data_IF_434377319537
#
_entry.id   IF_434377319537
#
_cell.length_a   1.000
_cell.length_b   1.000
_cell.length_c   1.000
_cell.angle_alpha   90.00
_cell.angle_beta   90.00
_cell.angle_gamma   90.00
#
_symmetry.space_group_name_H-M   'P 1'
#
loop_
_entity.id
_entity.type
_entity.pdbx_description
1 polymer ?
#
# COMPACT_ATOMS: atom_id res chain seq x y z
N UNK A 1 27.88 2.92 -6.77
CA UNK A 1 28.96 2.72 -5.61
C UNK A 1 29.85 2.00 -6.50
N UNK A 2 30.87 2.36 -5.89
CA UNK A 2 32.32 1.12 -5.99
C UNK A 2 32.21 -0.29 -5.39
N UNK A 3 32.64 -1.09 -5.75
CA UNK A 3 32.13 -2.66 -5.65
C UNK A 3 32.83 -2.35 -3.81
N UNK A 4 33.82 -2.14 -3.56
CA UNK A 4 34.30 -2.05 -1.70
C UNK A 4 33.44 -1.33 -0.94
N UNK A 5 32.86 -0.07 -1.42
CA UNK A 5 32.16 0.04 -0.44
C UNK A 5 30.66 -0.13 -0.43
N UNK A 6 30.48 -1.15 -1.87
CA UNK A 6 29.32 -2.49 -1.39
C UNK A 6 29.19 -3.44 -0.72
N UNK A 7 30.49 -4.20 -0.46
CA UNK A 7 30.62 -5.20 0.15
C UNK A 7 30.84 -4.40 1.83
N UNK A 8 31.62 -3.75 2.11
CA UNK A 8 31.38 -2.91 3.54
C UNK A 8 29.97 -2.74 3.82
N UNK A 9 29.46 -2.57 3.39
CA UNK A 9 27.61 -2.01 3.19
C UNK A 9 26.94 -3.73 3.50
N UNK A 10 26.93 -4.27 2.72
CA UNK A 10 26.80 -5.85 2.94
C UNK A 10 26.84 -6.22 4.23
N UNK A 11 28.51 -6.06 4.96
CA UNK A 11 29.40 -6.72 5.54
C UNK A 11 28.47 -6.28 7.27
N UNK A 12 28.31 -4.81 7.25
CA UNK A 12 28.12 -4.19 8.22
C UNK A 12 26.35 -3.98 8.47
N UNK A 13 25.46 -4.58 7.34
CA UNK A 13 23.99 -4.90 7.54
C UNK A 13 24.07 -6.21 8.02
N UNK A 14 24.48 -6.97 7.60
CA UNK A 14 24.43 -8.59 8.32
C UNK A 14 24.92 -8.70 9.33
N UNK A 15 25.98 -7.61 9.94
CA UNK A 15 26.64 -8.05 11.36
C UNK A 15 25.26 -7.21 12.28
N UNK A 16 24.60 -6.62 11.88
CA UNK A 16 23.71 -5.68 12.25
C UNK A 16 21.97 -5.49 12.20
N UNK A 17 21.61 -6.37 11.17
CA UNK A 17 20.25 -6.74 10.44
C UNK A 17 19.45 -7.12 11.34
N UNK A 18 19.59 -7.83 13.10
CA UNK A 18 18.66 -8.35 13.79
C UNK A 18 18.13 -6.52 14.94
N UNK A 19 18.86 -5.87 14.46
CA UNK A 19 18.30 -4.09 15.06
C UNK A 19 16.90 -3.96 14.04
N UNK A 20 17.17 -3.68 12.47
CA UNK A 20 16.09 -3.74 11.31
C UNK A 20 15.13 -4.72 11.75
N UNK A 21 15.13 -5.79 11.91
CA UNK A 21 13.97 -6.92 12.41
C UNK A 21 13.26 -6.99 13.69
N UNK A 22 14.19 -6.29 14.65
CA UNK A 22 13.33 -5.69 15.63
C UNK A 22 12.24 -4.68 15.66
N UNK A 23 12.50 -3.44 14.73
CA UNK A 23 12.27 -2.33 14.07
C UNK A 23 10.74 -2.96 13.45
N UNK A 24 11.19 -3.94 12.63
CA UNK A 24 9.54 -4.32 11.81
C UNK A 24 9.06 -5.47 12.38
N UNK A 25 9.09 -5.89 13.24
CA UNK A 25 8.55 -6.28 14.40
C UNK A 25 7.47 -5.70 15.24
N UNK A 26 7.96 -4.40 15.56
CA UNK A 26 6.91 -3.34 16.00
C UNK A 26 6.02 -3.01 15.17
N UNK A 27 6.44 -2.41 14.02
CA UNK A 27 5.50 -1.95 13.01
C UNK A 27 4.78 -2.96 11.98
N UNK A 28 4.59 -4.05 12.31
CA UNK A 28 4.08 -5.07 11.27
C UNK A 28 3.44 -6.49 12.18
N UNK A 29 2.32 -6.97 11.34
CA UNK A 29 1.50 -8.11 12.07
C UNK A 29 1.93 -9.55 11.63
N UNK A 30 2.23 -9.54 10.20
CA UNK A 30 2.51 -10.68 9.51
C UNK A 30 4.08 -10.44 8.58
N UNK A 31 4.07 -11.89 8.26
CA UNK A 31 5.86 -12.32 8.15
C UNK A 31 5.75 -11.35 6.74
N UNK A 32 4.93 -11.21 5.84
CA UNK A 32 5.01 -10.88 4.46
C UNK A 32 5.34 -8.44 4.48
N UNK A 33 4.40 -8.45 5.39
CA UNK A 33 4.69 -7.06 5.76
C UNK A 33 5.83 -7.22 6.18
N UNK A 34 6.76 -7.78 7.34
CA UNK A 34 7.83 -7.37 8.23
C UNK A 34 8.80 -7.54 6.88
N UNK A 35 8.83 -8.54 5.90
CA UNK A 35 9.82 -8.85 4.54
C UNK A 35 9.57 -7.45 3.86
N UNK A 36 8.86 -7.03 3.62
CA UNK A 36 8.11 -5.39 2.72
C UNK A 36 8.80 -4.49 3.78
N UNK A 37 8.79 -4.20 4.72
CA UNK A 37 9.48 -3.11 5.05
C UNK A 37 10.87 -3.77 5.73
N UNK A 38 11.33 -4.59 5.56
CA UNK A 38 12.39 -4.70 6.10
C UNK A 38 13.81 -4.99 4.82
N UNK A 39 12.97 -4.90 3.37
CA UNK A 39 13.86 -4.43 2.31
C UNK A 39 13.90 -3.18 2.01
N UNK A 40 12.56 -2.51 2.21
CA UNK A 40 12.29 -1.07 2.11
C UNK A 40 13.29 -0.37 3.17
N UNK A 41 13.57 -0.59 3.70
CA UNK A 41 14.69 -0.28 5.38
C UNK A 41 16.49 -0.60 4.56
N UNK A 42 16.52 -1.97 3.67
CA UNK A 42 17.54 -2.12 3.29
C UNK A 42 17.57 -1.09 2.18
N UNK A 43 16.51 -0.71 0.98
CA UNK A 43 16.64 0.31 0.16
C UNK A 43 17.45 1.91 0.39
N UNK A 44 16.74 2.49 1.89
CA UNK A 44 16.62 3.27 2.27
C UNK A 44 18.13 3.12 3.14
N UNK A 45 18.54 1.88 3.51
CA UNK A 45 19.89 2.12 4.05
C UNK A 45 21.16 2.21 2.89
N UNK A 46 20.90 1.53 2.17
CA UNK A 46 21.59 1.28 0.55
C UNK A 46 21.89 3.01 0.02
N UNK A 47 20.37 4.01 -0.41
CA UNK A 47 20.66 5.45 -0.78
C UNK A 47 21.32 5.91 0.09
N UNK A 48 21.22 5.94 1.29
CA UNK A 48 21.75 7.16 1.95
C UNK A 48 23.17 6.12 2.87
N UNK A 49 23.90 5.05 2.32
CA UNK A 49 25.18 4.88 2.92
C UNK A 49 26.53 5.44 2.21
N UNK A 50 26.26 6.13 1.40
CA UNK A 50 27.33 7.03 0.63
C UNK A 50 27.40 7.89 1.34
N UNK A 51 26.84 8.28 1.84
CA UNK A 51 26.69 10.00 2.88
C UNK A 51 26.69 9.82 4.24
N UNK A 52 26.72 8.54 5.05
CA UNK A 52 27.37 8.29 6.09
C UNK A 52 28.83 8.55 6.59
N UNK A 53 28.49 9.54 6.78
CA UNK A 53 30.50 9.90 7.57
C UNK A 53 31.22 9.50 8.63
N UNK A 54 30.51 8.40 9.07
CA UNK A 54 31.22 7.52 10.15
C UNK A 54 31.49 8.65 11.32
N UNK A 55 30.72 9.38 11.99
CA UNK A 55 30.59 9.99 12.83
C UNK A 55 30.26 9.23 14.29
N UNK A 56 29.28 8.31 13.73
CA UNK A 56 28.74 7.80 14.64
C UNK A 56 28.69 5.82 14.51
N UNK A 57 28.57 5.02 15.50
CA UNK A 57 28.27 3.63 14.88
C UNK A 57 27.58 3.47 13.79
N UNK A 58 27.83 2.72 13.33
CA UNK A 58 27.19 2.07 11.87
C UNK A 58 25.48 1.71 12.27
N UNK A 59 25.54 0.80 13.79
CA UNK A 59 24.45 0.31 14.04
C UNK A 59 23.47 1.75 14.78
N UNK A 60 23.59 2.81 14.93
CA UNK A 60 23.31 3.88 15.69
C UNK A 60 22.34 4.99 14.80
N UNK A 61 23.30 5.14 13.27
CA UNK A 61 22.91 5.77 12.12
C UNK A 61 21.84 4.45 11.59
N UNK A 62 21.75 3.18 11.42
CA UNK A 62 20.98 2.18 10.54
C UNK A 62 20.00 2.42 11.53
N UNK A 63 19.71 1.78 13.16
CA UNK A 63 19.00 2.58 13.55
C UNK A 63 18.05 3.59 12.97
N UNK A 64 18.73 4.91 13.12
CA UNK A 64 17.98 6.31 12.67
C UNK A 64 17.15 5.93 11.46
N UNK A 65 17.67 5.66 10.41
CA UNK A 65 17.48 5.34 8.90
C UNK A 65 16.02 4.60 9.13
N UNK A 66 16.43 3.22 9.74
CA UNK A 66 15.10 2.36 10.10
C UNK A 66 14.19 2.40 10.34
N UNK A 67 14.15 3.40 11.65
CA UNK A 67 13.05 3.50 12.48
C UNK A 67 12.03 5.21 11.81
N UNK A 68 13.10 5.59 10.78
CA UNK A 68 12.61 6.83 10.10
C UNK A 68 11.48 6.11 9.00
N UNK A 69 12.53 5.40 7.96
CA UNK A 69 11.63 4.51 7.39
C UNK A 69 10.40 4.04 7.67
N UNK A 70 10.17 3.21 9.13
CA UNK A 70 9.02 2.72 9.32
C UNK A 70 8.15 3.32 10.05
N UNK A 71 8.57 4.61 10.70
CA UNK A 71 7.20 5.23 11.02
C UNK A 71 6.62 6.52 9.72
N UNK A 72 7.55 6.37 8.54
CA UNK A 72 6.88 6.96 7.50
C UNK A 72 6.53 5.95 6.37
N UNK A 73 6.61 4.98 6.37
CA UNK A 73 5.66 3.66 6.09
C UNK A 73 4.37 3.21 6.37
N UNK A 74 4.22 3.55 8.05
CA UNK A 74 3.47 3.30 9.25
C UNK A 74 2.37 4.58 8.46
N UNK A 75 2.53 5.50 8.95
CA UNK A 75 1.79 7.65 8.72
C UNK A 75 0.98 7.19 7.36
N UNK A 76 1.64 6.14 6.22
CA UNK A 76 1.32 6.53 5.18
C UNK A 76 0.70 5.08 4.76
N UNK A 77 0.06 4.40 5.18
CA UNK A 77 -0.72 3.25 5.53
C UNK A 77 -1.57 3.67 6.65
N UNK A 78 -2.01 4.45 7.41
CA UNK A 78 -2.60 4.77 7.85
C UNK A 78 -3.73 5.56 7.35
N UNK A 79 -3.21 6.58 6.83
CA UNK A 79 -4.03 7.14 5.69
C UNK A 79 -4.84 6.96 4.61
N UNK A 80 -4.42 5.27 4.19
CA UNK A 80 -4.73 4.72 2.93
C UNK A 80 -6.26 4.35 3.43
N UNK A 81 -7.21 3.93 2.78
CA UNK A 81 -8.00 3.41 3.08
C UNK A 81 -8.03 2.21 2.88
N UNK A 82 -8.89 1.88 4.00
CA UNK A 82 -8.89 0.21 4.15
C UNK A 82 -9.78 -0.73 3.12
N UNK A 83 -8.29 -1.65 2.31
CA UNK A 83 -9.33 -2.37 1.72
C UNK A 83 -9.64 -3.09 2.50
N UNK A 84 -10.32 -4.16 1.57
CA UNK A 84 -10.87 -5.55 2.13
C UNK A 84 -10.13 -6.65 1.20
N UNK A 85 -9.99 -7.85 1.60
CA UNK A 85 -9.75 -9.06 0.27
C UNK A 85 -10.82 -9.42 -0.28
N UNK A 86 -10.47 -9.44 -1.88
CA UNK A 86 -11.73 -10.02 -2.55
C UNK A 86 -12.58 -11.34 -2.58
N UNK A 87 -11.43 -12.17 -2.40
CA UNK A 87 -12.28 -13.45 -1.68
C UNK A 87 -13.18 -14.10 -1.25
N UNK A 88 -12.77 -12.76 0.23
CA UNK A 88 -13.67 -12.93 1.16
C UNK A 88 -15.29 -11.90 1.31
N UNK A 89 -14.74 -10.86 0.15
CA UNK A 89 -16.37 -10.37 -0.18
C UNK A 89 -17.58 -11.07 -1.52
N UNK A 90 -16.65 -11.58 -1.90
CA UNK A 90 -17.32 -12.96 -3.13
C UNK A 90 -18.67 -13.34 -2.61
N UNK A 91 -18.70 -13.87 -1.67
CA UNK A 91 -20.16 -14.43 -0.85
C UNK A 91 -21.35 -13.30 -0.44
N UNK A 92 -20.39 -11.62 -0.27
CA UNK A 92 -21.18 -10.90 0.08
C UNK A 92 -22.31 -10.14 -1.03
N UNK A 93 -21.74 -10.11 -2.38
CA UNK A 93 -22.58 -9.34 -3.37
C UNK A 93 -23.87 -10.59 -3.74
N UNK A 94 -24.83 -9.81 -3.22
CA UNK A 94 -25.76 -10.60 -3.55
C UNK A 94 -26.12 -10.07 -4.89
N UNK A 95 -26.67 -11.11 -5.83
CA UNK A 95 -26.80 -10.94 -7.57
C UNK A 95 -28.26 -10.07 -6.74
N UNK A 96 -28.44 -8.99 -7.40
CA UNK A 96 -29.73 -8.85 -7.75
C UNK A 96 -30.67 -9.53 -8.64
N UNK A 97 -31.29 -10.44 -8.18
CA UNK A 97 -32.61 -11.18 -9.33
C UNK A 97 -32.47 -10.52 -10.34
N UNK A 98 -32.62 -10.93 -11.42
CA UNK A 98 -32.59 -10.25 -12.44
C UNK A 98 -34.00 -10.21 -12.52
N UNK A 99 -34.77 -8.68 -12.45
CA UNK A 99 -36.06 -8.49 -12.55
C UNK A 99 -36.60 -8.42 -14.16
N UNK A 100 -37.07 -9.16 -14.68
CA UNK A 100 -37.52 -9.24 -16.56
C UNK A 100 -38.95 -8.11 -16.53
N UNK A 101 -39.90 -8.14 -15.21
CA UNK A 101 -40.38 -6.71 -15.26
C UNK A 101 -40.20 -5.63 -15.50
N UNK A 102 -39.38 -5.31 -14.38
CA UNK A 102 -38.75 -3.88 -13.87
C UNK A 102 -37.78 -3.54 -15.33
N UNK A 103 -36.89 -4.47 -15.94
CA UNK A 103 -36.42 -4.19 -17.19
C UNK A 103 -37.88 -3.49 -18.30
N UNK A 104 -38.41 -4.77 -18.38
CA UNK A 104 -39.86 -4.45 -19.72
C UNK A 104 -40.49 -3.16 -19.26
N UNK A 105 -40.77 -2.30 -18.31
CA UNK A 105 -40.83 -1.27 -17.49
C UNK A 105 -40.18 -0.10 -18.24
N UNK A 106 -38.90 -0.17 -17.68
CA UNK A 106 -38.41 0.69 -17.89
C UNK A 106 -38.18 0.77 -19.30
N UNK A 107 -38.04 0.19 -20.18
CA UNK A 107 -38.02 0.27 -22.23
C UNK A 107 -39.46 1.02 -22.04
N UNK A 108 -40.69 0.12 -21.62
CA UNK A 108 -41.73 0.93 -22.10
C UNK A 108 -41.62 2.54 -21.52
N UNK A 109 -40.98 2.97 -20.27
CA UNK A 109 -41.20 4.32 -20.23
C UNK A 109 -40.21 5.00 -20.94
N UNK A 110 -38.88 4.46 -21.42
CA UNK A 110 -37.45 5.37 -22.30
C UNK A 110 -38.84 5.03 -23.61
N UNK A 111 -39.29 4.16 -24.00
CA UNK A 111 -39.99 4.70 -25.41
C UNK A 111 -41.35 5.47 -25.27
N UNK A 112 -42.10 5.61 -24.00
CA UNK A 112 -42.99 6.52 -24.09
C UNK A 112 -42.36 8.05 -24.07
N UNK A 113 -41.06 8.44 -22.83
CA UNK A 113 -40.59 9.48 -22.90
C UNK A 113 -39.94 9.93 -24.15
N UNK A 114 -39.48 9.12 -25.09
CA UNK A 114 -38.92 9.47 -26.50
C UNK A 114 -39.90 10.32 -27.08
N UNK A 115 -41.02 9.79 -26.91
CA UNK A 115 -42.77 10.37 -27.62
C UNK A 115 -42.79 12.24 -27.30
N UNK A 116 -42.22 12.57 -26.13
CA UNK A 116 -42.27 13.94 -25.82
C UNK A 116 -41.82 14.55 -26.74
N UNK A 117 -42.00 15.75 -26.51
CA UNK A 117 -41.26 17.09 -27.00
C UNK A 117 -40.05 17.14 -26.08
N UNK A 118 -39.07 18.44 -26.69
CA UNK A 118 -38.07 18.81 -26.07
C UNK A 118 -38.08 19.24 -24.90
N UNK A 119 -38.96 19.92 -24.73
CA UNK A 119 -39.34 21.13 -23.75
C UNK A 119 -40.10 20.04 -22.67
N UNK A 120 -41.02 19.13 -22.60
CA UNK A 120 -41.33 18.36 -21.94
C UNK A 120 -40.17 17.11 -21.22
N UNK A 121 -39.68 16.62 -22.35
CA UNK A 121 -38.32 15.70 -21.74
C UNK A 121 -37.22 16.52 -20.61
N UNK A 122 -37.00 17.46 -20.93
CA UNK A 122 -36.04 17.94 -20.05
C UNK A 122 -36.69 18.85 -18.61
N UNK A 123 -38.04 18.50 -18.23
CA UNK A 123 -39.11 18.58 -17.25
C UNK A 123 -39.04 17.64 -16.42
N UNK A 124 -38.81 16.31 -16.90
CA UNK A 124 -38.70 14.59 -16.10
C UNK A 124 -37.06 14.00 -16.38
#
# INVERSE_FOLDING_TARGET
>A
MNKELEHQFVTNLEKHQNIAHKICRIYTNDQDSHNDLFQEITIQLWKAYPKFRGEAKFSTWMYRVALNTAITLYRKKKRSIKTQDYDNFHFKIKAEEYDDEAERHLKLMYDAIRQLNDIDKALI
#
